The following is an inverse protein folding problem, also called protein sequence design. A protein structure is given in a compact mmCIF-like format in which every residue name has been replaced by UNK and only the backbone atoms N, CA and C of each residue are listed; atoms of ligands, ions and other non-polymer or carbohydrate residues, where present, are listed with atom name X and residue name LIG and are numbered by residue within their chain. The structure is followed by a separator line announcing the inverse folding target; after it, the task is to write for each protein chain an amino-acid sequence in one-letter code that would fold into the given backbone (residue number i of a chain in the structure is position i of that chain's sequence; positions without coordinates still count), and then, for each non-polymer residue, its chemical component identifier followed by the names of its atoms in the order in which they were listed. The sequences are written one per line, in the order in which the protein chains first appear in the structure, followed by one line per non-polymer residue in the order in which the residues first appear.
data_IF_352255856151
#
_entry.id   IF_352255856151
#
_cell.length_a   1.000
_cell.length_b   1.000
_cell.length_c   1.000
_cell.angle_alpha   90.00
_cell.angle_beta   90.00
_cell.angle_gamma   90.00
#
_symmetry.space_group_name_H-M   'P 1'
#
loop_
_entity.id
_entity.type
_entity.pdbx_description
1 polymer ?
#
# COMPACT_ATOMS: atom_id res chain seq x y z
N UNK A 1 4.63 21.91 6.66
CA UNK A 1 3.90 20.90 5.63
C UNK A 1 2.55 19.72 6.59
N UNK A 2 1.42 19.62 5.97
CA UNK A 2 0.34 18.85 6.68
C UNK A 2 1.23 17.02 6.14
N UNK A 3 0.92 15.99 7.05
CA UNK A 3 1.63 14.97 6.49
C UNK A 3 0.22 14.43 6.22
N UNK A 4 0.83 13.62 4.64
CA UNK A 4 -0.21 12.85 3.43
C UNK A 4 -0.56 12.00 3.94
N UNK A 5 -1.79 11.75 3.40
CA UNK A 5 -2.64 10.61 3.57
C UNK A 5 -2.11 9.53 2.97
N UNK A 6 -1.65 8.27 3.12
CA UNK A 6 -1.60 6.90 2.56
C UNK A 6 -2.25 6.29 2.36
N UNK A 7 -2.33 6.02 0.93
CA UNK A 7 -3.57 5.42 0.41
C UNK A 7 -2.65 4.25 -0.59
N UNK A 8 -2.51 2.32 -0.51
CA UNK A 8 -2.03 1.78 -1.50
C UNK A 8 -2.81 0.75 -1.78
N UNK A 9 -2.60 0.70 -3.26
CA UNK A 9 -3.60 -0.16 -3.85
C UNK A 9 -2.71 -2.21 -3.51
N UNK A 10 -3.38 -3.00 -2.82
CA UNK A 10 -2.61 -3.97 -2.66
C UNK A 10 -3.10 -5.35 -4.01
N UNK A 11 -2.53 -5.51 -4.51
CA UNK A 11 -2.27 -7.16 -6.04
C UNK A 11 -2.43 -8.11 -5.39
N UNK A 12 -2.92 -8.94 -5.68
CA UNK A 12 -3.02 -10.43 -5.69
C UNK A 12 -1.77 -10.76 -6.70
N UNK A 13 -1.06 -11.37 -6.62
CA UNK A 13 0.20 -12.00 -7.14
C UNK A 13 -0.03 -13.60 -7.46
N UNK A 14 0.82 -14.13 -8.61
CA UNK A 14 0.60 -15.41 -8.80
C UNK A 14 1.32 -16.03 -7.77
N UNK A 15 2.13 -15.61 -7.11
CA UNK A 15 2.46 -16.05 -5.54
C UNK A 15 2.76 -15.31 -5.06
N UNK A 16 2.49 -15.12 -3.60
CA UNK A 16 2.39 -13.86 -2.32
C UNK A 16 1.03 -12.58 -3.38
N UNK A 17 1.93 -11.16 -2.97
CA UNK A 17 1.43 -10.02 -2.71
C UNK A 17 2.08 -8.60 -3.16
N UNK A 18 1.72 -7.97 -3.56
CA UNK A 18 2.20 -6.45 -3.93
C UNK A 18 1.53 -5.01 -3.65
N UNK A 19 2.08 -4.05 -3.32
CA UNK A 19 1.39 -3.03 -2.82
C UNK A 19 1.86 -1.70 -3.62
N UNK A 20 1.15 -0.89 -4.32
CA UNK A 20 1.32 0.15 -4.90
C UNK A 20 1.01 1.63 -4.64
N UNK A 21 1.33 2.99 -4.78
CA UNK A 21 0.45 4.19 -5.00
C UNK A 21 1.61 4.80 -5.04
N UNK A 22 0.67 6.61 -5.69
CA UNK A 22 1.15 7.82 -5.83
C UNK A 22 0.87 8.53 -4.60
N UNK A 23 2.21 8.82 -4.00
CA UNK A 23 1.46 10.15 -2.52
C UNK A 23 2.55 11.32 -2.63
N UNK A 24 1.77 12.18 -2.67
CA UNK A 24 2.70 13.67 -2.52
C UNK A 24 4.06 13.40 -3.29
N UNK A 25 3.51 12.96 -4.75
CA UNK A 25 4.35 13.55 -6.12
C UNK A 25 5.88 12.42 -5.67
N UNK A 26 5.68 10.72 -4.66
CA UNK A 26 6.50 9.72 -4.77
C UNK A 26 5.61 8.48 -4.96
N UNK A 27 6.29 7.86 -5.71
CA UNK A 27 5.78 6.70 -6.43
C UNK A 27 6.45 5.18 -5.04
N UNK A 28 5.61 4.81 -4.03
CA UNK A 28 5.81 3.67 -3.08
C UNK A 28 4.93 2.47 -3.14
N UNK A 29 5.71 1.45 -4.15
CA UNK A 29 5.94 0.02 -4.20
C UNK A 29 6.88 -1.05 -3.34
N UNK A 30 6.08 -1.79 -2.84
CA UNK A 30 6.31 -3.46 -2.48
C UNK A 30 5.87 -4.33 -2.28
N UNK A 31 6.56 -5.58 -2.29
CA UNK A 31 6.11 -6.67 -2.10
C UNK A 31 6.01 -7.72 -0.80
N UNK A 32 5.40 -9.04 -1.04
CA UNK A 32 5.89 -9.71 0.31
C UNK A 32 5.30 -10.92 0.03
N UNK A 33 5.87 -12.26 0.43
CA UNK A 33 4.97 -13.80 -0.05
C UNK A 33 4.00 -13.57 0.70
N UNK A 34 3.60 -13.04 1.83
CA UNK A 34 2.41 -13.21 2.51
C UNK A 34 1.80 -11.84 2.86
N UNK A 35 0.65 -11.83 3.20
CA UNK A 35 -0.36 -10.60 3.38
C UNK A 35 0.51 -9.91 5.43
N UNK A 36 1.10 -10.80 5.61
CA UNK A 36 2.23 -10.37 6.74
C UNK A 36 3.10 -9.41 6.89
N UNK A 37 4.13 -10.38 5.68
CA UNK A 37 5.23 -9.63 5.50
C UNK A 37 4.85 -8.12 4.51
N UNK A 38 4.02 -8.45 3.68
CA UNK A 38 3.32 -7.11 2.81
C UNK A 38 3.20 -5.99 4.07
N UNK A 39 2.82 -5.95 4.45
CA UNK A 39 2.17 -4.75 5.70
C UNK A 39 3.84 -4.68 6.64
N UNK A 40 4.42 -5.63 6.53
CA UNK A 40 5.70 -5.06 7.59
C UNK A 40 6.22 -4.10 6.03
N UNK A 41 6.70 -4.68 4.96
CA UNK A 41 7.19 -4.15 4.04
C UNK A 41 7.07 -2.70 3.95
N UNK A 42 5.26 -2.75 3.71
CA UNK A 42 4.69 -1.51 3.61
C UNK A 42 5.36 -0.35 4.31
N UNK A 43 5.00 -0.71 6.23
CA UNK A 43 5.72 0.02 6.89
C UNK A 43 6.79 0.66 6.47
N UNK A 44 7.60 -0.03 6.26
CA UNK A 44 9.18 0.27 6.25
C UNK A 44 9.23 1.26 5.23
N UNK A 45 8.81 0.67 3.74
CA UNK A 45 8.80 1.68 2.32
C UNK A 45 8.36 3.18 2.96
N UNK A 46 7.18 3.12 3.46
CA UNK A 46 6.65 4.02 3.37
C UNK A 46 7.07 4.98 4.49
N UNK A 47 7.79 4.39 5.58
CA UNK A 47 8.69 5.37 6.36
C UNK A 47 10.17 5.54 5.96
N UNK A 48 10.51 4.76 5.45
CA UNK A 48 11.75 5.58 4.48
C UNK A 48 11.70 6.48 3.44
N UNK A 49 10.13 6.07 2.35
CA UNK A 49 9.78 7.66 1.43
C UNK A 49 9.73 9.21 2.40
N UNK A 50 9.18 8.34 3.60
CA UNK A 50 9.06 9.97 4.11
C UNK A 50 9.85 10.59 5.43
N UNK A 51 11.15 10.11 5.14
CA UNK A 51 11.70 10.23 6.89
C UNK A 51 12.55 11.11 6.51
N UNK A 52 13.00 12.09 5.59
CA UNK A 52 13.40 13.46 4.78
C UNK A 52 12.45 14.40 5.21
N UNK A 53 10.88 13.56 4.93
CA UNK A 53 10.09 14.87 5.44
C UNK A 53 9.59 15.17 6.52
N UNK A 54 10.32 14.55 7.45
CA UNK A 54 9.92 14.51 9.02
C UNK A 54 8.75 13.90 9.45
N UNK A 55 8.36 13.11 8.50
CA UNK A 55 6.92 12.14 8.66
C UNK A 55 7.48 10.63 9.22
N UNK A 56 6.78 9.95 10.11
CA UNK A 56 6.49 8.99 10.53
C UNK A 56 5.43 8.19 10.63
N UNK A 57 4.94 7.11 10.20
CA UNK A 57 3.50 6.46 10.30
C UNK A 57 3.80 4.99 10.93
N UNK A 58 2.25 4.60 11.29
CA UNK A 58 1.87 3.14 11.68
C UNK A 58 0.65 2.61 10.34
N UNK A 59 0.81 1.09 10.98
CA UNK A 59 0.22 0.96 9.84
C UNK A 59 -1.73 1.13 10.33
N UNK A 60 -2.14 1.96 11.58
CA UNK A 60 -3.02 2.10 11.73
C UNK A 60 -3.67 3.32 10.79
N UNK A 61 -2.42 4.07 10.12
CA UNK A 61 -2.48 5.74 9.09
C UNK A 61 -2.38 5.19 7.70
N UNK A 62 -2.28 4.14 7.58
CA UNK A 62 -2.09 3.38 6.05
C UNK A 62 -3.62 2.14 5.59
N UNK A 63 -4.23 3.55 4.63
CA UNK A 63 -5.45 2.40 4.22
C UNK A 63 -4.42 2.02 3.10
N UNK A 64 -5.23 -0.03 2.98
CA UNK A 64 -4.82 -0.36 1.82
C UNK A 64 -6.04 -1.23 1.55
N UNK A 65 -6.17 -1.25 -0.08
CA UNK A 65 -7.26 -1.11 -0.87
C UNK A 65 -6.87 -2.18 -1.56
N UNK A 66 -7.67 -3.37 -1.11
CA UNK A 66 -8.17 -4.22 -2.45
C UNK A 66 -8.51 -4.58 -3.20
N UNK A 67 -8.74 -4.57 -4.48
CA UNK A 67 -9.01 -4.90 -5.66
C UNK A 67 -10.73 -5.63 -5.25
N UNK A 68 -11.67 -4.62 -5.77
CA UNK A 68 -12.91 -5.19 -5.45
C UNK A 68 -13.49 -6.28 -6.38
N UNK A 69 -13.43 -7.40 -6.00
CA UNK A 69 -13.56 -8.45 -6.31
C UNK A 69 -15.25 -8.33 -7.23
N UNK A 70 -15.44 -8.04 -8.41
CA UNK A 70 -16.79 -7.80 -8.94
C UNK A 70 -17.72 -8.60 -9.31
N UNK A 71 -19.04 -8.94 -8.51
CA UNK A 71 -19.57 -9.89 -8.62
C UNK A 71 -19.69 -10.53 -10.28
N UNK A 72 -19.32 -11.92 -11.16
CA UNK A 72 -19.42 -11.96 -12.04
C UNK A 72 -20.88 -11.97 -12.92
N UNK A 73 -21.90 -11.58 -11.88
CA UNK A 73 -23.58 -12.11 -12.14
C UNK A 73 -24.09 -10.61 -13.23
N UNK A 74 -23.09 -9.53 -13.42
CA UNK A 74 -23.81 -8.59 -14.30
C UNK A 74 -23.37 -8.95 -16.18
N UNK A 75 -23.44 -9.60 -16.50
CA UNK A 75 -23.29 -10.33 -18.09
C UNK A 75 -24.81 -11.07 -17.96
N UNK A 76 -25.53 -9.98 -18.34
CA UNK A 76 -26.98 -10.33 -19.17
C UNK A 76 -27.39 -11.38 -20.35
#
# INVERSE_FOLDING_TARGET
MKKPKIVLEVIREEEGFSAVGDVADKFIGTQGDDMEELKQNILEVVNLSFFEDGFSYNMDEIELRLPIEKPESSLH
#
